data_IF_263309071432
#
_entry.id   IF_263309071432
#
_cell.length_a   1.000
_cell.length_b   1.000
_cell.length_c   1.000
_cell.angle_alpha   90.00
_cell.angle_beta   90.00
_cell.angle_gamma   90.00
#
_symmetry.space_group_name_H-M   'P 1'
#
loop_
_entity.id
_entity.type
_entity.pdbx_description
1 polymer ?
#
# COMPACT_ATOMS: atom_id res chain seq x y z
N UNK A 1 0.54 -25.96 -2.51
CA UNK A 1 0.26 -24.42 -1.12
C UNK A 1 -0.89 -24.26 -2.06
N UNK A 2 -2.17 -23.98 -1.47
CA UNK A 2 -3.13 -22.98 -2.20
C UNK A 2 -3.61 -22.38 -1.96
N UNK A 3 -3.01 -20.76 -2.11
CA UNK A 3 -4.02 -19.44 -1.94
C UNK A 3 -5.50 -19.29 -1.59
N UNK A 4 -5.25 -19.06 -0.13
CA UNK A 4 -7.38 -18.95 0.04
C UNK A 4 -7.89 -18.25 0.44
N UNK A 5 -7.27 -16.78 0.99
CA UNK A 5 -7.65 -15.63 1.22
C UNK A 5 -6.49 -14.66 0.84
N UNK A 6 -6.81 -13.62 -0.26
CA UNK A 6 -5.78 -12.72 -0.96
C UNK A 6 -6.92 -10.65 0.17
N UNK A 7 -6.41 -10.57 0.97
CA UNK A 7 -6.81 -9.08 1.44
C UNK A 7 -5.70 -7.89 0.67
N UNK A 8 -6.62 -7.24 0.31
CA UNK A 8 -5.74 -5.42 -0.27
C UNK A 8 -6.35 -4.95 0.94
N UNK A 9 -5.66 -3.32 1.60
CA UNK A 9 -5.55 -2.29 2.05
C UNK A 9 -5.00 -1.76 1.96
N UNK A 10 -5.89 -0.09 1.77
CA UNK A 10 -5.39 1.15 1.35
C UNK A 10 -5.06 1.90 2.46
N UNK A 11 -3.94 2.29 2.59
CA UNK A 11 -3.87 3.50 3.80
C UNK A 11 -3.32 4.71 3.52
N UNK A 12 -3.93 5.93 3.67
CA UNK A 12 -3.04 7.34 3.89
C UNK A 12 -2.14 7.36 5.17
N UNK A 13 -0.90 7.92 5.13
CA UNK A 13 0.13 7.99 6.45
C UNK A 13 0.31 9.63 6.27
N UNK A 14 -0.03 10.34 7.13
CA UNK A 14 0.72 11.45 7.98
C UNK A 14 2.76 11.18 7.97
N UNK A 15 2.75 12.35 6.95
CA UNK A 15 4.18 12.82 7.43
C UNK A 15 4.02 14.09 8.57
N UNK A 16 5.14 13.53 9.54
CA UNK A 16 5.12 14.35 11.00
C UNK A 16 6.73 14.78 11.06
N UNK A 17 7.61 15.61 10.89
CA UNK A 17 7.25 16.49 10.12
C UNK A 17 6.92 16.80 8.41
N UNK A 18 6.38 17.13 7.58
CA UNK A 18 6.24 17.33 6.46
C UNK A 18 7.68 17.23 5.60
N UNK A 19 7.92 16.44 4.82
CA UNK A 19 8.94 16.41 3.49
C UNK A 19 8.95 17.06 2.59
N UNK A 20 10.13 17.09 1.97
CA UNK A 20 9.90 17.82 0.55
C UNK A 20 11.47 17.56 -0.61
N UNK A 21 11.14 17.31 -1.48
CA UNK A 21 12.44 16.80 -2.63
C UNK A 21 12.58 17.71 -3.94
N UNK A 22 12.83 17.90 -5.02
CA UNK A 22 12.88 18.83 -6.46
C UNK A 22 11.62 18.44 -6.98
N UNK A 23 11.42 17.39 -7.36
CA UNK A 23 10.51 16.98 -7.65
C UNK A 23 9.20 16.58 -7.40
N UNK A 24 8.74 16.29 -6.14
CA UNK A 24 7.54 16.27 -5.54
C UNK A 24 7.23 17.14 -4.89
N UNK A 25 7.99 18.40 -4.34
CA UNK A 25 7.62 19.56 -4.08
C UNK A 25 6.98 19.39 -2.62
N UNK A 26 6.32 19.55 -1.77
CA UNK A 26 6.19 19.21 -0.16
C UNK A 26 5.36 18.19 0.12
N UNK A 27 5.75 16.77 0.71
CA UNK A 27 4.93 15.82 0.75
C UNK A 27 4.62 15.53 2.38
N UNK A 28 3.38 15.61 2.98
CA UNK A 28 2.56 15.78 3.78
C UNK A 28 1.98 14.13 3.90
N UNK A 29 1.91 12.97 3.39
CA UNK A 29 1.22 11.52 3.27
C UNK A 29 1.97 11.10 2.20
N UNK A 30 2.17 9.73 2.46
CA UNK A 30 2.40 9.09 1.71
C UNK A 30 1.01 7.77 1.72
N UNK A 31 0.91 7.27 0.86
CA UNK A 31 0.31 5.82 0.42
C UNK A 31 0.38 4.96 0.75
N UNK A 32 -0.27 3.85 1.01
CA UNK A 32 0.34 2.67 1.41
C UNK A 32 -0.68 1.69 1.28
N UNK A 33 -0.42 0.54 0.07
CA UNK A 33 -1.33 -0.74 -0.06
C UNK A 33 -0.77 -1.78 0.76
N UNK A 34 -1.10 -2.27 1.35
CA UNK A 34 -0.91 -3.65 1.72
C UNK A 34 -1.54 -4.71 1.06
N UNK A 35 -0.75 -6.06 0.89
CA UNK A 35 -1.49 -7.07 0.57
C UNK A 35 -1.34 -8.58 1.56
N UNK A 36 -2.13 -9.25 1.98
CA UNK A 36 -2.34 -10.28 3.05
C UNK A 36 -2.68 -11.30 2.10
N UNK A 37 -1.69 -12.39 2.11
CA UNK A 37 -2.25 -14.12 1.26
C UNK A 37 -2.09 -14.83 2.58
N UNK A 38 -3.54 -15.65 2.56
CA UNK A 38 -2.92 -16.45 3.37
C UNK A 38 -3.12 -18.24 2.29
N UNK A 39 -2.65 -19.11 3.06
CA UNK A 39 -2.71 -19.93 2.16
C UNK A 39 -3.03 -21.49 3.27
N UNK A 40 -3.82 -22.33 2.34
CA UNK A 40 -4.56 -23.63 2.91
C UNK A 40 -4.14 -24.15 4.04
N UNK A 41 -2.19 -24.30 4.48
CA UNK A 41 -1.85 -24.13 5.64
C UNK A 41 -2.46 -23.54 6.92
N UNK A 42 -2.41 -22.15 6.94
CA UNK A 42 -2.82 -21.54 7.51
C UNK A 42 -1.71 -19.94 8.03
N UNK A 43 -0.54 -20.22 7.09
CA UNK A 43 0.39 -19.11 6.80
C UNK A 43 -0.29 -18.42 6.40
N UNK A 44 0.54 -17.23 6.39
CA UNK A 44 0.14 -15.55 6.32
C UNK A 44 1.41 -15.12 5.61
N UNK A 45 1.23 -14.41 4.55
CA UNK A 45 2.63 -13.58 3.76
C UNK A 45 1.98 -12.16 4.07
N UNK A 46 2.73 -11.26 3.98
CA UNK A 46 2.37 -9.89 3.90
C UNK A 46 3.45 -9.07 2.93
N UNK A 47 2.75 -8.82 1.83
CA UNK A 47 3.58 -7.98 1.12
C UNK A 47 3.08 -6.31 1.09
N UNK A 48 3.71 -5.67 0.62
CA UNK A 48 3.63 -3.69 0.23
C UNK A 48 4.03 -3.45 -0.96
N UNK A 49 3.15 -2.40 -1.30
CA UNK A 49 4.08 -0.77 -1.87
C UNK A 49 3.26 0.16 -1.45
N UNK A 50 4.32 1.09 -1.79
CA UNK A 50 3.56 2.99 -1.23
C UNK A 50 4.03 3.66 -2.25
N UNK A 51 3.38 4.88 -2.89
CA UNK A 51 3.20 5.82 -3.45
C UNK A 51 3.54 7.42 -2.89
N UNK A 52 4.46 8.14 -3.52
CA UNK A 52 4.69 9.64 -2.74
C UNK A 52 3.60 10.38 -2.92
N UNK A 53 3.24 11.31 -1.85
CA UNK A 53 2.47 11.89 -1.56
C UNK A 53 1.08 11.47 -1.85
N UNK A 54 -0.15 11.83 -2.07
CA UNK A 54 -1.76 11.44 -2.22
C UNK A 54 -2.28 11.27 -3.34
N UNK A 55 -1.39 10.51 -4.17
CA UNK A 55 -1.37 10.42 -5.69
C UNK A 55 -1.14 8.85 -6.19
N UNK A 56 -1.72 8.07 -6.90
CA UNK A 56 -1.78 6.95 -7.79
C UNK A 56 -1.99 5.60 -6.39
N UNK A 57 -2.51 5.96 -5.35
CA UNK A 57 -2.14 4.74 -3.93
C UNK A 57 -3.93 4.26 -4.45
N UNK A 58 -4.70 4.75 -4.43
CA UNK A 58 -6.15 4.27 -4.38
C UNK A 58 -6.20 3.22 -6.08
N UNK A 59 -5.06 4.30 -7.15
CA UNK A 59 -5.65 3.35 -8.61
C UNK A 59 -4.53 2.04 -8.34
N UNK A 60 -3.65 1.86 -7.49
CA UNK A 60 -2.70 0.94 -7.38
C UNK A 60 -3.43 -0.21 -6.50
N UNK A 61 -3.84 0.29 -5.76
CA UNK A 61 -5.39 -0.39 -4.54
C UNK A 61 -6.15 -1.58 -5.39
N UNK A 62 -6.79 -0.22 -6.60
CA UNK A 62 -7.87 -1.26 -7.27
C UNK A 62 -7.43 -1.96 -8.30
N UNK A 63 -6.00 -1.75 -8.70
CA UNK A 63 -5.81 -2.34 -9.73
C UNK A 63 -5.08 -4.14 -9.43
N UNK A 64 -5.03 -3.80 -7.89
CA UNK A 64 -4.26 -5.79 -7.11
C UNK A 64 -5.87 -5.76 -6.69
N UNK A 65 -6.73 -4.86 -6.52
CA UNK A 65 -8.15 -5.85 -6.35
C UNK A 65 -8.73 -6.57 -7.27
N UNK A 66 -8.21 -6.26 -8.11
CA UNK A 66 -9.30 -6.77 -9.70
C UNK A 66 -8.74 -8.04 -10.22
#
# INVERSE_FOLDING_TARGET
MKITDIRVDHFRIPLDPPLSDSTHGLITTFGLVTVRITVSSGHTGLGYTYTVGDIGTAAIHRLIED
#
